data_IF_472486462861
#
_entry.id   IF_472486462861
#
_cell.length_a   1.000
_cell.length_b   1.000
_cell.length_c   1.000
_cell.angle_alpha   90.00
_cell.angle_beta   90.00
_cell.angle_gamma   90.00
#
_symmetry.space_group_name_H-M   'P 1'
#
loop_
_entity.id
_entity.type
_entity.pdbx_description
1 polymer ?
#
# COMPACT_ATOMS: atom_id res chain seq x y z
N UNK A 1 -1.77 3.08 6.93
CA UNK A 1 -0.30 2.09 7.51
C UNK A 1 0.36 2.08 9.07
N UNK A 2 0.94 3.04 8.65
CA UNK A 2 1.77 4.00 10.03
C UNK A 2 0.93 4.35 11.48
N UNK A 3 -0.52 4.69 11.02
CA UNK A 3 -1.70 4.45 12.06
C UNK A 3 -1.72 3.15 12.71
N UNK A 4 -1.92 2.39 11.83
CA UNK A 4 -2.63 0.96 12.21
C UNK A 4 -1.52 0.86 12.84
N UNK A 5 0.03 0.63 12.86
CA UNK A 5 1.22 0.10 13.54
C UNK A 5 1.25 0.40 14.69
N UNK A 6 0.97 2.23 14.95
CA UNK A 6 0.88 2.93 15.98
C UNK A 6 -0.31 2.33 17.23
N UNK A 7 -1.35 2.24 16.68
CA UNK A 7 -2.81 1.64 17.55
C UNK A 7 -2.71 0.14 17.76
N UNK A 8 -2.09 -0.78 17.00
CA UNK A 8 -1.81 -2.05 17.87
C UNK A 8 -0.55 -2.15 18.48
N UNK A 9 0.39 -1.48 18.58
CA UNK A 9 1.98 -1.43 19.26
C UNK A 9 2.22 -2.92 18.77
N UNK A 10 2.18 -2.53 17.12
CA UNK A 10 3.18 -3.73 16.28
C UNK A 10 4.27 -3.36 15.69
N UNK A 11 5.73 -3.89 15.82
CA UNK A 11 6.70 -3.23 15.22
C UNK A 11 6.32 -4.61 13.67
N UNK A 12 6.60 -4.11 12.62
CA UNK A 12 6.54 -4.64 11.37
C UNK A 12 8.00 -5.28 10.91
N UNK A 13 8.20 -6.93 10.96
CA UNK A 13 9.37 -7.22 10.73
C UNK A 13 10.58 -6.59 9.88
N UNK A 14 9.99 -5.78 9.00
CA UNK A 14 10.87 -5.10 7.83
C UNK A 14 11.44 -4.05 8.69
N UNK A 15 11.15 -3.76 10.10
CA UNK A 15 11.65 -2.87 10.91
C UNK A 15 12.25 -3.43 12.27
N UNK A 16 11.98 -4.67 12.11
CA UNK A 16 13.04 -5.35 13.51
C UNK A 16 14.12 -6.11 13.06
N UNK A 17 14.49 -7.05 13.98
CA UNK A 17 15.71 -8.12 13.66
C UNK A 17 15.59 -9.44 12.53
N UNK A 18 14.17 -9.27 11.94
CA UNK A 18 13.77 -10.01 10.83
C UNK A 18 14.17 -9.67 9.78
N UNK A 19 14.49 -8.29 9.37
CA UNK A 19 14.13 -7.53 8.38
C UNK A 19 14.71 -8.39 7.19
N UNK A 20 16.12 -9.09 7.38
CA UNK A 20 16.77 -9.63 5.95
C UNK A 20 16.21 -10.90 5.49
N UNK A 21 16.09 -11.62 6.71
CA UNK A 21 15.23 -12.63 6.32
C UNK A 21 13.62 -12.48 5.65
N UNK A 22 13.31 -11.28 5.75
CA UNK A 22 12.16 -11.34 5.05
C UNK A 22 12.12 -10.90 4.04
N UNK A 23 12.96 -10.08 3.99
CA UNK A 23 13.69 -9.62 2.56
C UNK A 23 13.93 -10.41 1.57
N UNK A 24 14.79 -11.49 2.02
CA UNK A 24 15.36 -12.87 1.43
C UNK A 24 14.23 -13.61 1.01
N UNK A 25 12.89 -13.50 1.97
CA UNK A 25 11.64 -14.15 1.54
C UNK A 25 10.62 -13.68 0.88
N UNK A 26 11.00 -12.38 0.50
CA UNK A 26 9.79 -11.72 -0.67
C UNK A 26 10.92 -11.81 -2.05
N UNK A 27 11.72 -11.62 -1.89
CA UNK A 27 12.68 -12.12 -3.53
C UNK A 27 12.16 -12.97 -3.93
N UNK A 28 12.86 -14.17 -2.94
CA UNK A 28 12.40 -15.72 -3.49
C UNK A 28 11.05 -15.80 -4.05
N UNK A 29 9.93 -15.22 -2.78
CA UNK A 29 8.13 -15.68 -3.93
C UNK A 29 8.21 -14.77 -5.32
N UNK A 30 9.14 -13.76 -4.73
CA UNK A 30 8.87 -12.62 -6.26
C UNK A 30 9.34 -13.87 -7.77
N UNK A 31 10.62 -14.46 -7.36
CA UNK A 31 10.90 -15.04 -8.01
C UNK A 31 10.03 -16.28 -9.19
N UNK A 32 9.28 -17.00 -7.80
CA UNK A 32 8.92 -18.14 -7.72
C UNK A 32 7.64 -17.75 -9.08
N UNK A 33 6.85 -16.86 -8.51
CA UNK A 33 5.78 -16.36 -9.39
C UNK A 33 6.31 -15.48 -10.46
N UNK A 34 7.45 -15.55 -10.86
CA UNK A 34 7.72 -15.00 -12.36
C UNK A 34 7.46 -13.54 -12.16
N UNK A 35 7.76 -12.39 -10.77
CA UNK A 35 7.53 -11.15 -10.95
C UNK A 35 8.96 -10.50 -11.20
N UNK A 36 9.02 -9.54 -11.76
CA UNK A 36 10.18 -9.02 -12.32
C UNK A 36 11.11 -8.49 -10.91
N UNK A 37 12.49 -8.68 -10.93
CA UNK A 37 13.21 -8.58 -10.01
C UNK A 37 13.33 -6.75 -9.22
N UNK A 38 13.03 -7.13 -7.48
CA UNK A 38 12.29 -6.28 -6.94
C UNK A 38 13.87 -5.12 -6.74
N UNK A 39 13.25 -4.02 -6.80
CA UNK A 39 14.61 -3.02 -6.40
C UNK A 39 14.18 -1.88 -4.99
N UNK A 40 14.46 -2.40 -4.06
CA UNK A 40 13.90 -1.93 -2.63
C UNK A 40 14.04 -0.46 -2.81
N UNK A 41 13.71 0.82 -2.49
CA UNK A 41 13.76 1.75 -2.39
C UNK A 41 15.02 2.41 -1.43
N UNK A 42 15.61 2.87 -1.34
CA UNK A 42 16.21 4.17 0.10
C UNK A 42 15.51 4.29 0.51
N UNK A 43 15.85 3.96 2.23
CA UNK A 43 14.97 4.28 3.02
C UNK A 43 13.43 3.26 4.11
N UNK A 44 13.23 2.68 2.68
CA UNK A 44 12.31 1.14 3.12
C UNK A 44 12.50 0.66 3.79
N UNK A 45 11.07 0.48 4.74
CA UNK A 45 9.73 0.91 4.31
C UNK A 45 9.52 2.15 4.91
N UNK A 46 9.67 3.09 5.91
CA UNK A 46 9.29 3.85 7.28
C UNK A 46 8.99 5.32 6.02
N UNK A 47 10.42 5.28 5.27
CA UNK A 47 10.35 7.12 4.31
C UNK A 47 9.74 6.72 2.54
N UNK A 48 9.28 5.76 2.60
CA UNK A 48 8.81 5.41 1.38
C UNK A 48 7.78 5.49 0.74
N UNK A 49 6.65 5.06 1.99
CA UNK A 49 4.96 5.58 1.68
C UNK A 49 4.18 6.69 2.83
N UNK A 50 4.83 7.12 2.26
CA UNK A 50 3.74 8.65 3.23
C UNK A 50 3.11 9.04 2.84
N UNK A 51 2.50 10.11 3.46
CA UNK A 51 0.96 10.70 3.28
C UNK A 51 0.70 11.15 1.91
N UNK A 52 1.55 11.42 0.95
CA UNK A 52 1.51 12.02 -0.68
C UNK A 52 1.13 10.39 -1.60
N UNK A 53 1.52 9.21 -1.25
CA UNK A 53 1.21 8.51 -1.95
C UNK A 53 0.06 7.75 -1.64
N UNK A 54 -0.40 7.74 -0.14
CA UNK A 54 -1.91 6.97 0.18
C UNK A 54 -3.08 7.99 -0.26
N UNK A 55 -2.99 9.55 -0.18
CA UNK A 55 -3.63 10.58 -0.50
C UNK A 55 -4.15 10.39 -2.39
N UNK A 56 -2.84 9.68 -3.19
CA UNK A 56 -3.45 9.42 -4.20
C UNK A 56 -3.90 8.82 -4.88
N UNK A 57 -3.90 7.71 -3.86
CA UNK A 57 -4.59 6.22 -3.90
C UNK A 57 -6.05 6.40 -3.42
N UNK A 58 -6.45 7.04 -2.41
CA UNK A 58 -7.47 7.44 -2.18
C UNK A 58 -7.94 8.26 -2.94
N UNK A 59 -7.83 9.13 -3.55
CA UNK A 59 -8.18 9.81 -4.46
C UNK A 59 -8.34 9.01 -5.93
N UNK A 60 -7.50 8.62 -6.05
CA UNK A 60 -7.78 7.20 -7.58
C UNK A 60 -8.78 6.05 -7.28
N UNK A 61 -9.51 5.85 -5.96
CA UNK A 61 -10.56 5.24 -5.25
C UNK A 61 -11.44 6.03 -5.50
N UNK A 62 -11.37 6.85 -4.96
CA UNK A 62 -12.81 8.32 -5.46
C UNK A 62 -13.23 7.94 -6.73
N UNK A 63 -12.20 8.28 -7.59
CA UNK A 63 -12.44 8.07 -9.09
C UNK A 63 -12.56 6.52 -9.79
N UNK A 64 -12.59 5.58 -9.15
CA UNK A 64 -12.42 3.98 -10.15
C UNK A 64 -11.32 3.75 -9.95
N UNK A 65 -10.15 4.05 -10.40
CA UNK A 65 -8.80 4.15 -10.70
C UNK A 65 -8.27 3.55 -9.34
N UNK A 66 -8.43 2.90 -8.35
CA UNK A 66 -8.07 2.27 -7.42
C UNK A 66 -6.80 1.42 -7.67
N UNK A 67 -7.19 0.24 -8.16
CA UNK A 67 -6.29 -0.61 -8.83
C UNK A 67 -5.58 -0.43 -9.71
N UNK A 68 -5.60 0.27 -10.57
CA UNK A 68 -4.58 0.87 -11.67
C UNK A 68 -3.68 1.65 -11.45
N UNK A 69 -3.72 2.81 -10.07
CA UNK A 69 -2.63 4.10 -9.82
C UNK A 69 -2.18 2.51 -8.74
N UNK A 70 -2.61 2.05 -7.74
CA UNK A 70 -1.98 0.74 -6.63
C UNK A 70 -1.08 0.02 -7.39
N UNK A 71 -1.12 -0.67 -8.45
CA UNK A 71 -0.49 -1.24 -9.41
C UNK A 71 0.58 -0.35 -10.23
N UNK A 72 0.64 0.77 -10.93
CA UNK A 72 1.19 1.84 -10.96
C UNK A 72 2.55 2.31 -10.16
N UNK A 73 1.73 2.55 -8.70
CA UNK A 73 2.50 2.88 -7.64
C UNK A 73 3.89 1.73 -7.25
N UNK A 74 2.98 0.58 -7.27
CA UNK A 74 3.69 -0.42 -6.53
C UNK A 74 5.20 -0.87 -7.47
N UNK A 75 4.88 -0.96 -9.01
CA UNK A 75 5.76 -0.13 -10.13
C UNK A 75 7.20 0.71 -10.06
N UNK A 76 5.85 2.16 -9.93
CA UNK A 76 7.32 3.00 -9.02
C UNK A 76 8.25 2.65 -7.96
N UNK A 77 7.22 1.89 -6.83
CA UNK A 77 8.08 1.92 -5.49
C UNK A 77 8.60 0.55 -5.39
N UNK A 78 8.71 -0.59 -5.99
CA UNK A 78 9.53 -1.72 -6.12
C UNK A 78 10.01 -2.56 -7.36
N UNK A 79 10.04 -1.62 -8.01
CA UNK A 79 10.39 -2.20 -9.64
C UNK A 79 11.53 -0.77 -10.22
N UNK A 80 10.88 0.39 -10.16
CA UNK A 80 12.01 1.75 -10.13
C UNK A 80 12.85 1.91 -8.74
N UNK A 81 12.13 1.74 -8.09
CA UNK A 81 13.24 2.00 -6.51
C UNK A 81 12.91 3.42 -6.34
N UNK A 82 11.49 3.86 -6.79
CA UNK A 82 11.43 5.28 -6.57
C UNK A 82 10.38 5.20 -5.41
N UNK A 83 10.81 6.16 -4.23
CA UNK A 83 9.89 6.73 -3.40
C UNK A 83 8.62 7.29 -3.25
N UNK A 84 7.55 6.61 -3.16
CA UNK A 84 6.07 7.56 -2.89
C UNK A 84 5.90 8.74 -2.05
N UNK A 85 6.93 9.28 -1.57
CA UNK A 85 7.08 10.42 -0.63
C UNK A 85 7.37 11.36 -1.83
N UNK A 86 8.03 11.62 -2.67
CA UNK A 86 8.58 12.66 -3.75
C UNK A 86 6.82 13.03 -4.67
N UNK A 87 6.92 13.99 -4.83
CA UNK A 87 5.71 14.28 -5.96
C UNK A 87 5.55 13.91 -6.97
N UNK A 88 6.63 13.94 -7.92
CA UNK A 88 6.70 13.73 -9.02
C UNK A 88 6.92 12.37 -9.21
N UNK A 89 7.26 11.15 -8.24
CA UNK A 89 6.83 9.81 -8.30
C UNK A 89 5.76 9.66 -8.46
N UNK A 90 4.25 10.15 -7.33
CA UNK A 90 3.03 10.11 -7.32
C UNK A 90 2.53 10.62 -8.64
N UNK A 91 2.95 11.52 -9.58
CA UNK A 91 2.56 12.19 -10.39
C UNK A 91 3.28 11.11 -11.55
N UNK A 92 4.14 10.33 -11.67
CA UNK A 92 4.42 9.68 -12.63
C UNK A 92 3.90 8.54 -12.56
N UNK A 93 3.21 8.13 -11.61
CA UNK A 93 2.31 6.89 -11.28
C UNK A 93 0.74 7.19 -11.44
N UNK A 94 0.36 8.12 -11.53
CA UNK A 94 -0.93 9.19 -11.88
C UNK A 94 -1.12 8.77 -13.33
N UNK A 95 0.04 9.44 -13.89
CA UNK A 95 0.16 9.58 -15.29
C UNK A 95 0.30 8.21 -16.09
N UNK A 96 0.72 7.29 -15.61
CA UNK A 96 0.67 5.64 -16.36
C UNK A 96 -1.04 5.10 -16.08
N UNK A 97 -2.07 5.41 -15.53
CA UNK A 97 -3.14 5.57 -15.08
C UNK A 97 -4.53 6.40 -15.70
N UNK A 98 -3.83 7.23 -16.63
CA UNK A 98 -4.28 8.92 -17.23
C UNK A 98 -4.74 9.57 -16.25
N UNK A 99 -4.19 9.74 -14.90
CA UNK A 99 -4.62 10.77 -13.82
C UNK A 99 -3.50 12.28 -14.01
N UNK A 100 -4.78 13.02 -14.74
CA UNK A 100 -4.62 14.82 -14.74
C UNK A 100 -3.15 15.32 -13.71
N UNK A 101 -2.08 15.37 -13.93
CA UNK A 101 -1.17 15.99 -12.58
C UNK A 101 -1.66 17.03 -11.96
N UNK A 102 -2.30 18.30 -12.55
CA UNK A 102 -3.24 19.16 -11.94
C UNK A 102 -4.33 18.49 -11.19
N UNK A 103 -5.22 17.38 -11.01
CA UNK A 103 -6.12 16.89 -10.24
C UNK A 103 -5.36 16.13 -9.25
N UNK A 104 -4.15 15.58 -9.36
CA UNK A 104 -3.36 14.96 -7.98
C UNK A 104 -2.57 16.04 -7.43
N UNK A 105 -2.34 16.96 -7.88
CA UNK A 105 -1.95 17.94 -6.91
C UNK A 105 -2.88 19.21 -6.06
N UNK A 106 -4.12 18.91 -6.87
CA UNK A 106 -5.43 19.39 -5.55
C UNK A 106 -5.96 18.39 -4.86
N UNK A 107 -6.38 16.98 -5.30
CA UNK A 107 -6.38 15.93 -4.36
C UNK A 107 -5.74 16.04 -3.44
N UNK A 108 -4.45 15.90 -3.10
CA UNK A 108 -3.14 15.88 -2.09
C UNK A 108 -3.74 17.09 -0.93
N UNK A 109 -3.81 17.82 -0.66
CA UNK A 109 -4.25 19.27 -0.85
C UNK A 109 -6.03 19.05 0.05
N UNK A 110 -6.77 18.63 -0.84
CA UNK A 110 -8.07 18.27 -0.68
C UNK A 110 -8.32 18.04 0.76
N UNK A 111 -9.24 18.31 1.79
CA UNK A 111 -9.32 17.93 2.95
C UNK A 111 -10.45 16.82 3.36
N UNK A 112 -11.37 16.70 2.38
CA UNK A 112 -12.10 15.63 1.66
C UNK A 112 -11.03 14.22 1.52
N UNK A 113 -10.39 14.71 0.88
CA UNK A 113 -9.29 13.14 0.32
C UNK A 113 -8.65 13.13 1.83
N UNK A 114 -8.15 13.98 2.78
CA UNK A 114 -7.39 13.57 3.82
C UNK A 114 -8.63 12.77 5.06
N UNK A 115 -9.33 13.16 4.95
CA UNK A 115 -10.90 12.59 5.73
C UNK A 115 -11.20 11.01 5.34
N UNK A 116 -11.21 11.12 4.21
CA UNK A 116 -11.44 9.65 3.31
C UNK A 116 -10.48 8.48 3.83
N UNK A 117 -9.21 8.67 3.95
CA UNK A 117 -8.06 8.27 4.20
C UNK A 117 -7.87 8.13 6.04
N UNK A 118 -8.38 8.76 6.81
CA UNK A 118 -8.51 8.79 8.07
C UNK A 118 -9.84 8.05 8.56
N UNK A 119 -10.96 7.99 7.69
CA UNK A 119 -11.84 7.50 7.86
C UNK A 119 -12.29 5.92 7.37
N UNK A 120 -11.00 5.63 6.58
CA UNK A 120 -10.96 3.98 5.93
C UNK A 120 -10.06 3.35 6.71
N UNK A 121 -8.68 4.25 7.24
CA UNK A 121 -8.00 3.83 7.81
C UNK A 121 -8.76 2.97 9.95
N UNK A 122 -9.53 4.21 10.14
CA UNK A 122 -10.37 3.83 11.61
C UNK A 122 -11.51 2.74 11.06
N UNK A 123 -12.02 2.91 10.24
CA UNK A 123 -12.99 1.61 9.87
C UNK A 123 -12.32 0.14 10.03
N UNK A 124 -11.17 0.51 9.58
CA UNK A 124 -10.09 -0.92 9.43
C UNK A 124 -9.31 -1.19 10.50
N UNK A 125 -9.30 -0.33 11.58
CA UNK A 125 -8.94 -0.87 13.23
C UNK A 125 -10.42 -1.11 13.75
N UNK A 126 -11.42 -0.39 13.82
CA UNK A 126 -12.94 -0.72 14.04
C UNK A 126 -12.96 -2.33 14.04
N UNK A 127 -12.58 -2.59 12.48
CA UNK A 127 -12.95 -4.13 12.49
C UNK A 127 -11.66 -5.12 12.76
N UNK A 128 -10.84 -4.86 13.44
CA UNK A 128 -9.74 -5.49 14.17
C UNK A 128 -8.89 -5.99 13.09
N UNK A 129 -8.29 -4.64 12.17
CA UNK A 129 -7.04 -5.10 11.48
C UNK A 129 -5.89 -4.61 12.01
N UNK A 130 -4.93 -5.18 11.87
CA UNK A 130 -3.84 -5.29 12.79
C UNK A 130 -2.55 -5.17 11.67
N UNK A 131 -2.68 -5.67 10.71
CA UNK A 131 -1.40 -5.59 9.37
C UNK A 131 -2.21 -5.94 7.76
N UNK A 132 -1.31 -5.72 6.96
CA UNK A 132 -1.00 -5.86 6.00
C UNK A 132 -1.10 -6.97 5.27
N UNK A 133 -1.02 -7.15 4.01
CA UNK A 133 -2.37 -7.34 3.58
C UNK A 133 -3.34 -8.13 4.15
N UNK A 134 -4.79 -7.39 4.85
CA UNK A 134 -5.64 -8.05 5.29
C UNK A 134 -6.79 -8.28 4.22
N UNK A 135 -7.79 -8.69 3.83
CA UNK A 135 -9.05 -9.43 3.22
C UNK A 135 -10.08 -9.19 4.44
N UNK A 136 -10.90 -8.69 4.03
CA UNK A 136 -12.49 -8.80 4.50
C UNK A 136 -13.47 -9.95 4.16
N UNK A 137 -14.05 -10.51 4.19
CA UNK A 137 -15.04 -11.99 4.04
C UNK A 137 -15.93 -11.51 5.23
N UNK A 138 -17.03 -10.73 4.66
CA UNK A 138 -17.77 -10.36 5.54
C UNK A 138 -17.62 -10.07 6.92
N UNK A 139 -17.44 -10.78 7.87
CA UNK A 139 -17.51 -10.50 9.54
C UNK A 139 -15.62 -11.28 9.74
N UNK A 140 -15.20 -12.51 8.69
CA UNK A 140 -14.45 -12.62 8.89
C UNK A 140 -12.79 -12.18 8.52
N UNK A 141 -11.84 -11.86 9.16
CA UNK A 141 -10.82 -11.26 8.54
C UNK A 141 -9.46 -12.30 8.44
N UNK A 142 -8.69 -12.46 7.19
CA UNK A 142 -7.62 -13.22 6.89
C UNK A 142 -6.43 -12.20 6.57
N UNK A 143 -5.51 -12.19 7.52
CA UNK A 143 -4.49 -11.47 6.93
C UNK A 143 -3.14 -12.37 7.01
N UNK A 144 -2.24 -11.57 5.76
CA UNK A 144 -1.44 -12.06 5.51
C UNK A 144 -1.39 -12.56 3.95
N UNK A 145 -0.25 -13.02 3.41
CA UNK A 145 -0.39 -12.95 2.00
C UNK A 145 -0.08 -14.83 1.93
N UNK A 146 -0.31 -15.46 2.85
CA UNK A 146 -0.48 -16.88 2.75
C UNK A 146 -1.99 -17.23 3.03
N UNK A 147 -2.57 -16.07 3.90
CA UNK A 147 -4.45 -16.41 3.91
C UNK A 147 -4.74 -15.75 2.72
N UNK A 148 -4.60 -15.44 1.63
CA UNK A 148 -5.31 -14.88 0.17
C UNK A 148 -5.96 -16.14 -0.35
N UNK A 149 -5.64 -17.33 -0.41
CA UNK A 149 -6.50 -18.13 -0.68
C UNK A 149 -7.46 -18.73 -0.32
N UNK A 150 -7.69 -18.75 1.62
CA UNK A 150 -8.72 -18.61 2.30
C UNK A 150 -9.40 -17.62 2.28
N UNK A 151 -9.34 -16.65 2.56
CA UNK A 151 -10.19 -15.15 1.93
C UNK A 151 -10.80 -15.37 0.41
N UNK A 152 -10.06 -16.27 -0.57
CA UNK A 152 -11.03 -16.53 -1.55
C UNK A 152 -12.08 -17.60 -1.49
N UNK A 153 -11.44 -18.66 -0.81
CA UNK A 153 -12.36 -19.93 -0.63
C UNK A 153 -13.82 -19.95 0.08
N UNK A 154 -13.67 -18.65 1.17
CA UNK A 154 -14.66 -17.99 1.89
C UNK A 154 -15.99 -17.35 1.18
N UNK A 155 -15.72 -16.77 -0.01
CA UNK A 155 -16.32 -15.93 -0.52
C UNK A 155 -17.07 -16.95 -2.08
N UNK A 156 -17.20 -18.11 -1.60
CA UNK A 156 -18.07 -19.24 -2.06
C UNK A 156 -19.06 -19.85 -1.59
#
# INVERSE_FOLDING_TARGET
FSHILKATQRLPWSLGPEREAGIAEVERRAAERNLPTIRWPEGWPAQTIPMPGLRAATFAAEIGKSVSFSLAAFRQLFLAGRPMNELDNVLLAGAACELHPNAIKAALKRDSIKQKLTDATNEALERGVTGVPTVAVGDELFWGDDRLEDAAAALR
#
